data_IF_182377071192
#
_entry.id   IF_182377071192
#
_cell.length_a   1.000
_cell.length_b   1.000
_cell.length_c   1.000
_cell.angle_alpha   90.00
_cell.angle_beta   90.00
_cell.angle_gamma   90.00
#
_symmetry.space_group_name_H-M   'P 1'
#
loop_
_entity.id
_entity.type
_entity.pdbx_description
1 polymer ?
#
# COMPACT_ATOMS: atom_id res chain seq x y z
N UNK A 1 0.35 -15.95 -8.50
CA UNK A 1 -0.52 -14.77 -8.02
C UNK A 1 -0.17 -14.93 -6.09
N UNK A 2 0.40 -13.61 -5.72
CA UNK A 2 0.58 -13.77 -4.32
C UNK A 2 -0.22 -12.72 -3.67
N UNK A 3 -0.57 -13.02 -2.62
CA UNK A 3 -1.35 -12.13 -2.26
C UNK A 3 -1.49 -11.74 -0.48
N UNK A 4 -1.42 -10.99 -0.01
CA UNK A 4 -1.30 -10.46 1.33
C UNK A 4 -2.46 -9.74 1.97
N UNK A 5 -3.20 -9.75 3.10
CA UNK A 5 -4.14 -9.44 3.69
C UNK A 5 -3.42 -7.70 4.69
N UNK A 6 -4.81 -6.48 3.68
CA UNK A 6 -4.42 -5.11 4.69
C UNK A 6 -4.79 -4.69 5.93
N UNK A 7 -4.95 -4.06 6.48
CA UNK A 7 -5.74 -3.84 7.95
C UNK A 7 -6.90 -3.15 7.71
N UNK A 8 -7.64 -3.56 6.62
CA UNK A 8 -9.24 -3.45 6.49
C UNK A 8 -9.57 -4.98 6.19
N UNK A 9 -8.97 -6.08 5.77
CA UNK A 9 -8.86 -7.32 5.37
C UNK A 9 -9.48 -7.88 6.61
N UNK A 10 -10.27 -8.78 6.60
CA UNK A 10 -10.25 -10.19 7.23
C UNK A 10 -9.81 -11.34 6.92
N UNK A 11 -8.39 -11.41 8.10
CA UNK A 11 -7.40 -12.47 7.76
C UNK A 11 -7.91 -13.52 7.35
N UNK A 12 -8.97 -13.74 8.22
CA UNK A 12 -9.48 -15.63 8.42
C UNK A 12 -10.03 -15.84 7.05
N UNK A 13 -10.94 -14.91 6.58
CA UNK A 13 -11.70 -14.57 4.75
C UNK A 13 -10.93 -14.84 4.39
N UNK A 14 -9.69 -13.78 3.92
CA UNK A 14 -8.72 -14.16 2.73
C UNK A 14 -7.91 -15.56 2.81
N UNK A 15 -7.43 -15.58 3.94
CA UNK A 15 -7.05 -17.16 4.12
C UNK A 15 -7.46 -18.76 3.50
N UNK A 16 -8.78 -18.07 3.71
CA UNK A 16 -10.21 -19.21 2.97
C UNK A 16 -9.97 -20.18 2.04
N UNK A 17 -9.53 -21.22 2.05
CA UNK A 17 -9.09 -21.99 0.97
C UNK A 17 -7.73 -21.60 0.08
N UNK A 18 -7.20 -21.02 1.20
CA UNK A 18 -5.48 -20.85 0.71
C UNK A 18 -4.98 -21.58 0.22
N UNK A 19 -5.07 -23.23 0.73
CA UNK A 19 -4.28 -24.34 0.61
C UNK A 19 -5.10 -24.45 -0.75
N UNK A 20 -6.05 -24.41 -1.19
CA UNK A 20 -6.74 -25.72 -2.65
C UNK A 20 -6.08 -24.28 -3.42
N UNK A 21 -5.62 -23.07 -3.50
CA UNK A 21 -5.60 -21.89 -4.27
C UNK A 21 -3.87 -22.41 -4.84
N UNK A 22 -3.07 -22.30 -3.40
CA UNK A 22 -1.62 -22.61 -3.31
C UNK A 22 -1.38 -23.74 -4.44
N UNK A 23 -2.50 -24.76 -5.06
CA UNK A 23 -2.75 -25.90 -5.78
C UNK A 23 -2.56 -24.99 -7.59
N UNK A 24 -3.27 -23.88 -7.49
CA UNK A 24 -2.93 -23.14 -8.59
C UNK A 24 -2.27 -21.98 -8.59
N UNK A 25 -0.86 -22.09 -7.79
CA UNK A 25 -0.06 -20.87 -8.16
C UNK A 25 -0.96 -19.78 -7.57
N UNK A 26 -1.95 -19.70 -7.10
CA UNK A 26 -2.07 -18.75 -5.60
C UNK A 26 -2.15 -18.66 -4.76
N UNK A 27 -1.00 -17.66 -4.12
CA UNK A 27 -0.16 -18.15 -2.89
C UNK A 27 -1.18 -17.03 -1.61
N UNK A 28 -1.65 -17.30 -1.09
CA UNK A 28 -1.97 -16.35 -0.14
C UNK A 28 -1.97 -16.13 1.53
N UNK A 29 -0.78 -15.36 2.00
CA UNK A 29 -0.89 -15.06 3.76
C UNK A 29 -2.34 -13.70 4.11
N UNK A 30 -2.90 -14.54 4.84
CA UNK A 30 -3.60 -13.63 5.39
C UNK A 30 -3.28 -13.22 7.15
N UNK A 31 -2.57 -14.17 7.78
CA UNK A 31 -1.92 -13.65 8.99
C UNK A 31 -0.49 -13.51 9.24
N UNK A 32 0.30 -12.54 10.04
CA UNK A 32 1.73 -12.55 10.11
C UNK A 32 1.79 -13.70 10.74
N UNK A 33 3.12 -14.18 10.77
CA UNK A 33 3.60 -15.53 12.14
C UNK A 33 3.06 -14.97 13.52
N UNK A 34 2.24 -16.01 14.07
CA UNK A 34 2.03 -15.66 15.70
C UNK A 34 2.25 -16.22 16.70
N UNK A 35 3.05 -17.87 16.03
CA UNK A 35 3.72 -18.84 17.43
C UNK A 35 5.05 -18.36 17.09
N UNK A 36 5.92 -19.18 17.63
CA UNK A 36 7.59 -19.08 17.62
C UNK A 36 8.05 -20.06 16.54
N UNK A 37 6.82 -21.31 16.32
CA UNK A 37 7.27 -21.91 15.08
C UNK A 37 6.93 -21.65 13.94
N UNK A 38 6.24 -20.37 13.59
CA UNK A 38 5.99 -20.05 12.41
C UNK A 38 6.92 -18.68 11.39
N UNK A 39 6.80 -18.71 10.70
CA UNK A 39 7.46 -18.03 9.55
C UNK A 39 6.81 -17.45 8.84
N UNK A 40 7.52 -16.20 8.19
CA UNK A 40 6.86 -15.80 6.80
C UNK A 40 6.49 -16.63 5.71
N UNK A 41 5.41 -16.42 5.45
CA UNK A 41 5.02 -17.15 3.96
C UNK A 41 5.82 -16.72 2.88
N UNK A 42 6.85 -17.83 2.66
CA UNK A 42 7.58 -17.22 1.52
C UNK A 42 7.42 -18.23 -0.05
N UNK A 43 7.71 -17.94 -0.91
CA UNK A 43 7.46 -18.40 -2.47
C UNK A 43 9.41 -18.39 -3.12
N UNK A 44 9.49 -18.82 -3.91
CA UNK A 44 10.88 -19.05 -4.15
C UNK A 44 10.76 -19.60 -5.95
N UNK A 45 11.20 -18.34 -6.42
CA UNK A 45 11.26 -18.50 -8.05
C UNK A 45 12.79 -18.65 -8.67
N UNK A 46 13.07 -19.37 -9.63
CA UNK A 46 14.32 -19.22 -10.61
C UNK A 46 13.87 -18.79 -11.96
N UNK A 47 15.45 -18.16 -12.09
CA UNK A 47 15.35 -17.68 -13.71
C UNK A 47 17.05 -17.56 -14.00
N UNK A 48 17.13 -16.51 -15.11
CA UNK A 48 18.99 -16.72 -15.56
C UNK A 48 19.71 -16.07 -14.49
N UNK A 49 19.16 -15.35 -13.48
CA UNK A 49 19.98 -14.79 -12.52
C UNK A 49 20.21 -15.12 -11.17
N UNK A 50 19.64 -16.55 -11.05
CA UNK A 50 19.55 -17.82 -9.86
C UNK A 50 17.71 -17.59 -9.24
N UNK A 51 17.76 -17.62 -7.67
CA UNK A 51 16.58 -17.89 -6.74
C UNK A 51 16.42 -16.00 -6.56
N UNK A 52 14.87 -16.23 -6.55
CA UNK A 52 14.32 -15.28 -5.90
C UNK A 52 13.40 -15.36 -4.99
N UNK A 53 13.73 -15.25 -3.79
CA UNK A 53 12.76 -15.45 -2.23
C UNK A 53 11.72 -13.78 -2.01
N UNK A 54 10.58 -14.35 -2.57
CA UNK A 54 8.86 -13.13 -2.24
C UNK A 54 8.86 -13.99 -0.76
N UNK A 55 8.54 -13.22 0.21
CA UNK A 55 8.17 -12.94 1.56
C UNK A 55 7.03 -11.83 1.30
N UNK A 56 5.83 -12.79 1.87
CA UNK A 56 4.47 -12.45 1.84
C UNK A 56 4.19 -11.88 3.34
N UNK A 57 4.41 -10.68 3.52
CA UNK A 57 4.01 -10.23 4.96
C UNK A 57 2.83 -9.44 5.46
N UNK A 58 1.43 -9.77 5.93
CA UNK A 58 0.52 -9.32 5.63
C UNK A 58 0.57 -8.03 7.26
N UNK A 59 -0.43 -7.81 6.81
CA UNK A 59 -0.82 -6.39 8.08
C UNK A 59 -0.38 -6.63 9.57
N UNK A 60 0.94 -6.38 10.02
CA UNK A 60 1.42 -6.80 11.29
C UNK A 60 0.65 -5.76 12.29
N UNK A 61 0.37 -6.32 13.63
CA UNK A 61 0.12 -5.15 14.97
C UNK A 61 0.41 -6.21 15.93
N UNK A 62 1.08 -5.30 16.89
CA UNK A 62 1.49 -5.45 17.95
C UNK A 62 1.16 -7.02 18.56
N UNK A 63 -0.15 -6.77 18.52
CA UNK A 63 -1.48 -7.59 19.33
C UNK A 63 -1.15 -9.30 18.88
N UNK A 64 -0.58 -9.40 17.58
CA UNK A 64 -0.40 -10.06 16.60
C UNK A 64 0.86 -11.28 17.00
N UNK A 65 1.77 -10.31 17.58
CA UNK A 65 3.30 -10.88 17.78
C UNK A 65 4.04 -11.20 18.83
N UNK A 66 2.80 -10.83 20.10
CA UNK A 66 3.20 -10.95 21.29
C UNK A 66 3.83 -12.20 22.26
N UNK A 67 3.08 -13.49 21.47
CA UNK A 67 3.43 -15.06 21.85
C UNK A 67 4.99 -15.42 21.29
N UNK A 68 5.46 -14.44 20.07
CA UNK A 68 6.78 -14.77 19.60
C UNK A 68 7.76 -14.44 20.40
N UNK A 69 7.86 -13.98 21.60
CA UNK A 69 9.06 -13.21 22.53
C UNK A 69 8.59 -13.17 23.94
N UNK A 70 9.41 -13.32 25.04
CA UNK A 70 9.09 -13.49 26.31
C UNK A 70 9.16 -11.50 26.05
N UNK A 71 8.18 -11.00 26.36
CA UNK A 71 8.40 -9.26 26.50
C UNK A 71 7.10 -8.48 26.23
N UNK A 72 7.39 -7.30 26.52
CA UNK A 72 6.06 -6.72 25.50
C UNK A 72 6.56 -5.83 24.38
N UNK A 73 5.33 -6.17 23.46
CA UNK A 73 5.73 -5.18 22.06
C UNK A 73 4.60 -4.50 22.19
N UNK A 74 5.05 -2.69 22.10
CA UNK A 74 4.12 -2.00 22.09
C UNK A 74 4.00 -1.03 20.91
N UNK A 75 4.64 -0.68 19.98
CA UNK A 75 4.64 -0.21 18.86
C UNK A 75 4.88 -1.45 17.34
N UNK A 76 4.07 -0.64 16.09
CA UNK A 76 4.31 -1.38 14.85
C UNK A 76 5.73 -1.51 14.28
N UNK A 77 6.43 -1.04 14.69
CA UNK A 77 8.16 -1.06 14.03
C UNK A 77 8.47 -2.16 14.99
N UNK A 78 8.62 -2.11 16.20
CA UNK A 78 9.09 -3.41 17.26
C UNK A 78 8.46 -4.86 16.36
N UNK A 79 6.92 -4.82 16.12
CA UNK A 79 6.26 -6.38 15.75
C UNK A 79 6.78 -6.29 14.46
N UNK A 80 7.05 -5.36 13.46
CA UNK A 80 7.65 -5.89 12.11
C UNK A 80 8.61 -6.23 12.10
N UNK A 81 9.77 -5.51 12.75
CA UNK A 81 11.02 -6.25 12.75
C UNK A 81 11.49 -6.99 13.30
N UNK A 82 10.61 -7.46 14.79
CA UNK A 82 10.89 -8.74 15.25
C UNK A 82 10.62 -9.95 14.23
N UNK A 83 9.17 -9.61 13.59
CA UNK A 83 8.88 -10.85 12.29
C UNK A 83 10.17 -10.77 11.09
N UNK A 84 10.63 -9.84 11.04
CA UNK A 84 11.43 -9.74 9.78
C UNK A 84 13.09 -10.03 10.08
N UNK A 85 13.50 -10.14 11.34
CA UNK A 85 14.71 -10.48 11.53
C UNK A 85 14.83 -12.06 12.11
N UNK A 86 13.42 -12.19 12.71
CA UNK A 86 13.43 -13.83 12.94
C UNK A 86 13.71 -14.74 11.42
N UNK A 87 13.04 -14.18 9.99
CA UNK A 87 13.48 -15.03 9.12
C UNK A 87 15.05 -15.58 8.75
N UNK A 88 15.81 -14.96 9.06
CA UNK A 88 17.02 -15.22 8.76
C UNK A 88 17.55 -15.13 7.22
N UNK A 89 17.30 -13.97 7.11
CA UNK A 89 17.18 -13.93 5.14
C UNK A 89 18.87 -13.88 4.87
N UNK A 90 18.85 -14.67 4.14
CA UNK A 90 19.64 -15.25 2.98
C UNK A 90 20.26 -13.62 2.23
N UNK A 91 20.73 -12.66 2.37
CA UNK A 91 21.23 -11.24 1.55
C UNK A 91 22.26 -11.78 0.46
N UNK A 92 22.65 -12.96 0.16
CA UNK A 92 23.61 -13.38 -0.93
C UNK A 92 22.48 -13.47 -2.15
N UNK A 93 20.72 -13.75 -1.73
CA UNK A 93 19.79 -14.09 -3.21
C UNK A 93 19.16 -12.70 -3.02
N UNK A 94 18.30 -12.36 -4.08
CA UNK A 94 17.27 -12.00 -4.24
C UNK A 94 16.21 -12.25 -3.61
N UNK A 95 15.74 -11.08 -2.86
CA UNK A 95 14.57 -10.75 -1.75
C UNK A 95 13.89 -9.85 -1.93
N UNK A 96 12.82 -10.40 -2.08
CA UNK A 96 11.16 -9.11 -2.43
C UNK A 96 10.71 -9.26 -1.01
N UNK A 97 9.97 -8.49 -0.51
CA UNK A 97 8.97 -8.09 0.61
C UNK A 97 7.71 -7.66 -0.74
N UNK A 98 6.41 -8.34 0.10
CA UNK A 98 5.42 -7.58 -0.28
C UNK A 98 5.00 -7.43 0.82
N UNK A 99 4.81 -6.13 1.96
CA UNK A 99 4.04 -5.87 2.78
C UNK A 99 3.04 -4.66 2.64
N UNK A 100 2.26 -4.76 3.52
CA UNK A 100 1.09 -3.99 4.50
C UNK A 100 1.24 -2.84 5.47
N UNK A 101 2.23 -1.98 5.47
CA UNK A 101 2.41 -1.46 6.27
C UNK A 101 2.35 0.28 6.49
N UNK A 102 2.54 0.98 7.47
CA UNK A 102 2.78 2.34 6.77
C UNK A 102 4.07 2.92 7.45
N UNK A 103 5.11 2.67 6.34
CA UNK A 103 6.60 2.96 6.65
C UNK A 103 7.01 4.69 6.60
N UNK A 104 7.78 4.55 7.42
CA UNK A 104 8.38 6.55 7.02
C UNK A 104 9.80 6.24 6.94
N UNK A 105 10.76 7.02 6.28
CA UNK A 105 12.03 7.30 6.24
C UNK A 105 12.74 8.37 6.98
N UNK A 106 13.37 8.10 7.70
CA UNK A 106 13.92 9.03 8.46
C UNK A 106 13.15 10.12 9.41
N UNK A 107 11.97 9.68 9.55
CA UNK A 107 11.09 10.83 10.32
C UNK A 107 9.84 11.68 9.19
N UNK A 108 10.18 10.97 8.06
CA UNK A 108 9.24 11.19 6.84
C UNK A 108 8.74 10.32 6.17
N UNK A 109 7.02 10.53 6.57
CA UNK A 109 5.85 10.37 6.39
C UNK A 109 5.64 10.03 4.80
N UNK A 110 5.25 8.81 4.19
CA UNK A 110 4.43 9.29 2.98
C UNK A 110 3.39 10.19 2.72
N UNK A 111 3.02 10.66 1.76
CA UNK A 111 1.54 11.61 1.24
C UNK A 111 0.84 10.61 1.25
N UNK A 112 -0.27 10.92 1.99
CA UNK A 112 -1.68 10.35 2.26
C UNK A 112 -2.97 10.93 1.58
N UNK A 113 -3.65 10.41 1.57
CA UNK A 113 -5.08 10.42 0.99
C UNK A 113 -6.52 10.52 2.28
N UNK A 114 -7.62 11.51 2.14
CA UNK A 114 -8.50 11.05 3.18
C UNK A 114 -9.03 10.15 3.74
N UNK A 115 -8.82 8.67 2.97
CA UNK A 115 -9.13 7.75 2.65
C UNK A 115 -8.29 6.98 3.67
N UNK A 116 -7.24 7.26 3.96
CA UNK A 116 -6.21 6.14 4.82
C UNK A 116 -6.60 6.72 6.41
N UNK A 117 -6.89 5.49 7.13
CA UNK A 117 -7.32 6.19 8.23
C UNK A 117 -5.76 6.37 9.02
N UNK A 118 -5.45 7.39 9.79
CA UNK A 118 -4.38 6.98 10.79
C UNK A 118 -4.32 7.03 11.69
N UNK A 119 -3.58 6.12 12.41
CA UNK A 119 -3.48 6.56 14.28
C UNK A 119 -2.93 7.83 14.65
N UNK A 120 -3.22 8.85 15.62
CA UNK A 120 -2.78 9.61 16.01
C UNK A 120 -1.72 9.58 16.95
N UNK A 121 -0.62 10.05 16.60
CA UNK A 121 1.05 10.18 17.80
C UNK A 121 1.85 9.24 16.47
N UNK A 122 1.59 8.55 15.76
CA UNK A 122 2.75 7.98 14.51
C UNK A 122 2.99 6.51 15.33
N UNK A 123 2.20 5.62 15.95
CA UNK A 123 1.84 4.73 16.89
C UNK A 123 2.02 3.45 15.55
N UNK A 124 1.75 3.58 14.32
CA UNK A 124 1.92 2.63 13.53
C UNK A 124 2.77 2.76 12.64
N UNK A 125 3.80 4.18 12.53
CA UNK A 125 4.78 4.15 11.69
C UNK A 125 5.82 3.12 11.82
N UNK A 126 6.49 2.20 10.66
CA UNK A 126 7.41 1.62 10.91
C UNK A 126 8.54 2.23 10.06
N UNK A 127 9.86 2.03 10.64
CA UNK A 127 11.65 2.52 9.90
C UNK A 127 11.29 1.74 8.62
N UNK A 128 11.57 2.33 7.69
CA UNK A 128 12.33 1.49 6.33
C UNK A 128 13.49 0.90 6.69
N UNK A 129 14.58 1.36 7.60
CA UNK A 129 15.62 0.19 8.01
C UNK A 129 15.21 -1.02 8.15
N UNK A 130 14.16 -1.66 8.30
CA UNK A 130 13.56 -3.09 8.44
C UNK A 130 14.00 -3.19 7.02
N UNK A 131 13.97 -3.02 5.88
CA UNK A 131 13.58 -2.77 4.37
C UNK A 131 15.08 -3.55 4.16
N UNK A 132 16.13 -2.80 4.49
CA UNK A 132 17.27 -3.22 4.05
C UNK A 132 17.64 -4.66 3.30
N UNK A 133 17.37 -5.33 4.29
CA UNK A 133 17.91 -6.50 3.85
C UNK A 133 17.21 -7.29 2.36
N UNK A 134 16.05 -6.65 1.85
CA UNK A 134 15.23 -6.86 0.82
C UNK A 134 15.99 -5.89 -0.83
N UNK A 135 15.67 -6.31 -1.99
CA UNK A 135 16.30 -6.02 -3.16
C UNK A 135 15.08 -5.20 -3.82
N UNK A 136 13.67 -5.43 -3.30
CA UNK A 136 12.52 -4.44 -3.73
C UNK A 136 11.59 -4.83 -2.40
N UNK A 137 10.89 -3.96 -2.47
CA UNK A 137 9.89 -3.77 -1.20
C UNK A 137 8.68 -3.54 -2.23
N UNK A 138 7.42 -4.25 -1.92
CA UNK A 138 6.44 -3.93 -3.02
C UNK A 138 4.98 -3.63 -1.69
N UNK A 139 4.74 -2.60 -1.58
CA UNK A 139 4.22 -1.85 -0.08
C UNK A 139 2.71 -1.37 -0.69
N UNK A 140 2.19 -1.54 0.05
CA UNK A 140 0.66 -1.60 0.23
C UNK A 140 0.61 -0.59 1.46
N UNK A 141 -0.45 -0.43 1.39
CA UNK A 141 -1.99 0.65 2.82
C UNK A 141 -1.67 2.47 1.93
N UNK A 142 -0.93 2.77 1.61
CA UNK A 142 -0.79 4.30 1.32
C UNK A 142 -1.49 4.25 -0.62
N UNK A 143 -2.25 5.05 -0.46
CA UNK A 143 -3.01 4.88 -1.37
C UNK A 143 -2.60 5.52 -3.07
N UNK A 144 -1.33 6.62 -2.71
CA UNK A 144 -0.73 7.30 -3.57
C UNK A 144 0.77 6.56 -4.00
N UNK A 145 0.79 6.17 -5.59
CA UNK A 145 2.03 5.79 -5.67
C UNK A 145 3.22 6.89 -5.58
N UNK A 146 4.15 5.91 -4.65
CA UNK A 146 5.73 6.76 -4.18
C UNK A 146 6.75 6.48 -3.75
N UNK A 147 7.58 6.48 -3.64
CA UNK A 147 8.77 5.99 -2.75
C UNK A 147 9.02 6.50 -1.63
N UNK A 148 9.59 5.57 -0.53
CA UNK A 148 10.03 5.79 0.76
C UNK A 148 11.07 5.40 1.10
N UNK A 149 12.19 6.48 1.13
CA UNK A 149 13.31 6.24 1.62
C UNK A 149 14.31 6.04 -0.11
N UNK A 150 14.02 4.44 -0.08
CA UNK A 150 15.37 3.66 -1.00
C UNK A 150 14.20 4.03 -2.19
N UNK A 151 14.96 3.99 -3.58
CA UNK A 151 13.53 4.08 -4.86
C UNK A 151 13.10 2.47 -4.72
N UNK A 152 13.63 1.55 -4.47
CA UNK A 152 13.14 -0.36 -4.45
C UNK A 152 12.14 -0.51 -3.14
N UNK A 153 12.29 0.81 -2.03
CA UNK A 153 10.61 1.13 -1.28
C UNK A 153 9.52 1.55 -1.85
N UNK A 154 8.66 0.99 -2.53
CA UNK A 154 7.73 1.84 -3.38
C UNK A 154 6.24 1.24 -2.80
N UNK A 155 5.54 2.32 -2.67
CA UNK A 155 3.80 1.83 -2.30
C UNK A 155 3.52 2.47 -4.06
N UNK A 156 2.77 1.04 -4.46
CA UNK A 156 2.05 1.07 -5.97
C UNK A 156 0.87 1.67 -5.69
N UNK A 157 0.59 2.00 -4.56
CA UNK A 157 -0.87 3.13 -4.55
C UNK A 157 -2.41 2.25 -5.26
N UNK A 158 -3.62 2.54 -4.93
CA UNK A 158 -4.70 1.69 -5.20
C UNK A 158 -5.04 1.87 -6.56
N UNK A 159 -5.46 1.09 -7.22
CA UNK A 159 -5.91 0.98 -8.48
C UNK A 159 -7.01 1.66 -8.93
N UNK A 160 -7.47 2.27 -8.05
CA UNK A 160 -8.64 3.49 -7.95
C UNK A 160 -8.75 4.65 -6.82
N UNK A 161 -9.57 5.63 -7.31
CA UNK A 161 -9.77 6.57 -6.31
C UNK A 161 -10.65 6.24 -5.20
N UNK A 162 -10.03 6.39 -4.16
CA UNK A 162 -11.20 5.89 -2.94
C UNK A 162 -12.13 7.09 -2.58
N UNK A 163 -11.18 8.32 -2.77
CA UNK A 163 -11.71 9.47 -2.27
C UNK A 163 -11.37 10.64 -3.15
N UNK A 164 -11.94 11.91 -2.35
CA UNK A 164 -12.29 12.75 -3.49
C UNK A 164 -10.81 13.50 -3.65
N UNK A 165 -10.07 13.41 -2.02
CA UNK A 165 -8.71 13.94 -2.55
C UNK A 165 -7.94 13.69 -3.20
N UNK A 166 -8.49 12.15 -3.83
CA UNK A 166 -7.44 11.48 -4.85
C UNK A 166 -7.81 11.82 -5.92
N UNK A 167 -9.06 12.97 -6.38
CA UNK A 167 -9.12 13.43 -7.40
C UNK A 167 -8.09 14.11 -8.25
N UNK A 168 -7.86 13.29 -9.68
CA UNK A 168 -6.53 13.97 -10.80
C UNK A 168 -5.60 13.24 -10.43
N UNK A 169 -5.60 12.27 -9.48
CA UNK A 169 -4.17 10.95 -8.81
C UNK A 169 -4.28 10.11 -10.01
N UNK A 170 -2.91 10.24 -11.05
CA UNK A 170 -2.57 8.93 -11.84
C UNK A 170 -2.75 7.50 -10.79
N UNK A 171 -3.78 6.55 -11.03
CA UNK A 171 -3.69 5.15 -10.91
C UNK A 171 -2.82 4.38 -12.18
N UNK A 172 -1.96 3.40 -10.85
CA UNK A 172 -0.94 2.71 -11.86
C UNK A 172 -0.35 1.14 -11.46
N UNK A 173 -0.54 0.40 -12.33
CA UNK A 173 0.81 -0.56 -11.55
C UNK A 173 2.26 -0.79 -12.02
N UNK A 174 2.92 -1.00 -11.13
CA UNK A 174 4.38 -0.73 -10.82
C UNK A 174 4.83 -2.30 -11.55
N UNK A 175 5.20 -2.11 -12.18
CA UNK A 175 5.93 -3.49 -12.67
C UNK A 175 7.30 -3.37 -12.64
N UNK A 176 7.99 -4.62 -12.10
CA UNK A 176 9.66 -4.69 -11.66
C UNK A 176 10.33 -5.54 -12.30
N UNK A 177 11.10 -5.14 -12.91
CA UNK A 177 12.34 -6.18 -13.07
C UNK A 177 13.57 -6.35 -12.11
N UNK A 178 13.78 -7.26 -11.75
CA UNK A 178 15.21 -7.57 -10.89
C UNK A 178 15.75 -8.67 -12.08
N UNK A 179 17.46 -7.91 -12.39
CA UNK A 179 18.33 -8.43 -12.41
C UNK A 179 19.22 -9.57 -11.76
N UNK A 180 20.37 -8.99 -11.91
CA UNK A 180 21.54 -9.72 -11.09
C UNK A 180 21.64 -9.71 -9.41
N UNK A 181 21.68 -10.04 -8.11
CA UNK A 181 21.65 -9.53 -7.23
C UNK A 181 22.55 -8.21 -7.23
N UNK A 182 21.92 -7.09 -6.39
CA UNK A 182 22.99 -5.72 -6.25
C UNK A 182 22.96 -5.17 -7.16
N UNK A 183 21.98 -5.52 -8.36
CA UNK A 183 21.77 -4.72 -9.74
C UNK A 183 20.64 -3.75 -8.86
N UNK A 184 20.35 -2.52 -9.40
CA UNK A 184 19.22 -1.81 -8.97
C UNK A 184 18.31 -1.94 -10.08
N UNK A 185 16.51 -2.16 -9.25
CA UNK A 185 15.72 -3.00 -9.91
C UNK A 185 15.03 -1.51 -10.83
N UNK A 186 14.99 -2.52 -12.19
CA UNK A 186 13.61 -1.13 -13.28
C UNK A 186 12.79 -1.09 -12.80
N UNK A 187 12.00 -0.28 -12.94
CA UNK A 187 10.84 0.29 -12.16
C UNK A 187 10.15 0.94 -13.50
N UNK A 188 9.08 0.29 -13.67
CA UNK A 188 8.40 0.97 -15.00
C UNK A 188 6.75 1.00 -14.25
N UNK A 189 5.94 1.98 -14.08
CA UNK A 189 4.82 2.66 -14.28
C UNK A 189 3.63 2.53 -15.38
N UNK A 190 3.01 1.42 -15.25
CA UNK A 190 1.60 1.56 -16.01
C UNK A 190 0.26 1.96 -15.88
N UNK A 191 0.07 2.70 -16.42
CA UNK A 191 -1.23 3.57 -16.13
C UNK A 191 -2.36 3.20 -16.18
N UNK A 192 -3.22 3.22 -15.44
CA UNK A 192 -4.61 2.26 -15.72
C UNK A 192 -5.57 3.23 -15.92
N UNK A 193 -6.43 3.00 -16.75
CA UNK A 193 -7.96 3.82 -17.04
C UNK A 193 -8.83 3.09 -16.23
N UNK A 194 -9.73 4.34 -15.22
CA UNK A 194 -10.76 3.68 -14.64
C UNK A 194 -11.50 3.89 -15.37
N UNK A 195 -13.23 2.84 -15.51
CA UNK A 195 -14.28 3.19 -16.28
C UNK A 195 -15.00 4.60 -16.02
N UNK A 196 -13.89 5.00 -14.56
CA UNK A 196 -15.75 6.34 -14.07
C UNK A 196 -14.27 6.73 -12.98
N UNK A 197 -13.64 7.68 -13.70
CA UNK A 197 -13.04 8.58 -12.22
C UNK A 197 -13.41 9.64 -10.90
N UNK A 198 -12.69 10.20 -9.88
CA UNK A 198 -13.86 10.89 -8.81
C UNK A 198 -13.01 12.55 -9.44
N UNK A 199 -13.80 12.92 -10.03
CA UNK A 199 -13.58 14.55 -10.36
C UNK A 199 -13.95 15.81 -9.15
N UNK A 200 -13.42 16.92 -8.86
CA UNK A 200 -13.48 18.14 -8.31
C UNK A 200 -14.59 18.97 -9.28
N UNK A 201 -15.70 19.56 -9.26
CA UNK A 201 -16.11 20.74 -9.78
C UNK A 201 -15.98 21.80 -8.54
N UNK A 202 -15.96 23.47 -9.31
CA UNK A 202 -15.97 24.13 -8.37
C UNK A 202 -16.85 25.51 -9.31
N UNK A 203 -17.74 26.01 -8.99
CA UNK A 203 -17.84 27.39 -9.24
C UNK A 203 -19.63 27.69 -9.22
N UNK A 204 -20.28 28.38 -9.87
CA UNK A 204 -21.55 28.67 -9.94
C UNK A 204 -22.07 27.81 -10.37
N UNK A 205 -23.41 27.60 -9.50
CA UNK A 205 -24.59 26.78 -10.19
C UNK A 205 -24.53 26.60 -11.52
N UNK A 206 -24.83 27.66 -12.18
CA UNK A 206 -24.98 27.58 -13.92
C UNK A 206 -24.06 27.36 -14.68
N UNK A 207 -22.66 27.63 -14.12
CA UNK A 207 -21.71 26.84 -14.68
C UNK A 207 -21.20 25.66 -14.33
N UNK A 208 -21.59 25.39 -13.48
CA UNK A 208 -21.26 23.44 -13.11
C UNK A 208 -22.55 22.93 -14.13
N UNK A 209 -23.96 23.31 -13.93
CA UNK A 209 -24.83 22.57 -14.88
C UNK A 209 -24.49 22.48 -16.49
N UNK A 210 -24.12 23.77 -16.87
CA UNK A 210 -23.59 23.93 -18.36
C UNK A 210 -22.47 23.06 -18.62
N UNK A 211 -21.20 22.67 -17.75
CA UNK A 211 -20.37 21.95 -17.64
C UNK A 211 -20.58 20.42 -17.87
N UNK A 212 -21.95 20.42 -16.89
CA UNK A 212 -22.09 19.09 -16.68
C UNK A 212 -23.07 18.25 -17.78
N UNK A 213 -24.32 19.72 -18.64
CA UNK A 213 -24.82 19.15 -19.77
C UNK A 213 -23.71 18.43 -21.16
N UNK A 214 -22.84 19.12 -21.27
CA UNK A 214 -22.04 19.25 -22.45
C UNK A 214 -20.98 18.00 -22.34
N UNK A 215 -20.72 17.22 -20.99
CA UNK A 215 -19.81 16.28 -20.30
C UNK A 215 -20.87 15.07 -20.42
N UNK A 216 -20.53 14.43 -21.32
CA UNK A 216 -21.55 12.95 -21.57
C UNK A 216 -20.90 11.85 -20.57
N UNK A 217 -19.78 12.27 -19.76
CA UNK A 217 -19.19 11.30 -18.79
C UNK A 217 -20.22 11.03 -17.67
N UNK A 218 -19.74 9.23 -17.35
CA UNK A 218 -20.25 9.09 -16.10
C UNK A 218 -19.61 8.99 -14.92
N UNK A 219 -18.60 9.85 -14.51
CA UNK A 219 -17.31 10.18 -13.71
C UNK A 219 -17.84 10.44 -12.18
N UNK A 220 -17.43 9.96 -11.47
CA UNK A 220 -17.98 10.22 -9.46
C UNK A 220 -17.72 11.97 -9.51
N UNK A 221 -18.44 12.41 -9.25
CA UNK A 221 -18.25 14.23 -9.05
C UNK A 221 -18.47 14.53 -8.16
N UNK A 222 -17.39 15.37 -7.07
CA UNK A 222 -17.76 15.95 -6.06
C UNK A 222 -17.48 17.80 -6.52
N UNK A 223 -19.01 18.22 -5.91
CA UNK A 223 -19.38 19.42 -6.54
C UNK A 223 -19.14 20.35 -5.36
N UNK A 224 -18.32 21.41 -5.60
CA UNK A 224 -18.43 22.90 -4.31
C UNK A 224 -19.09 23.70 -5.50
N UNK A 225 -20.11 24.39 -4.83
CA UNK A 225 -21.13 25.54 -5.43
C UNK A 225 -20.81 26.73 -4.76
N UNK A 226 -20.21 27.93 -5.32
CA UNK A 226 -20.04 29.24 -5.25
C UNK A 226 -21.29 29.74 -5.17
N UNK A 227 -21.86 30.35 -3.68
CA UNK A 227 -22.80 31.16 -3.49
C UNK A 227 -22.66 32.56 -3.82
N UNK A 228 -23.50 33.17 -4.76
CA UNK A 228 -23.20 34.76 -4.96
C UNK A 228 -23.93 35.11 -3.39
N UNK A 229 -22.84 35.96 -3.33
CA UNK A 229 -23.06 37.17 -1.84
C UNK A 229 -23.77 38.28 -2.96
N UNK A 230 -25.27 37.84 -2.15
CA UNK A 230 -25.71 39.35 -2.94
C UNK A 230 -25.40 40.58 -2.10
N UNK A 231 -24.69 41.33 -2.30
CA UNK A 231 -24.41 42.41 -2.13
C UNK A 231 -25.73 43.34 -1.50
N UNK A 232 -26.15 43.06 -0.29
CA UNK A 232 -27.26 43.19 0.16
C UNK A 232 -27.58 44.02 1.42
N UNK A 233 -26.41 44.76 1.49
CA UNK A 233 -26.37 45.70 2.48
C UNK A 233 -25.91 46.95 2.14
N UNK A 234 -26.10 47.97 1.05
CA UNK A 234 -25.57 48.63 0.38
C UNK A 234 -27.28 49.76 -0.03
N UNK A 235 -28.05 49.51 0.94
CA UNK A 235 -29.18 50.37 0.63
C UNK A 235 -29.90 50.43 2.11
N UNK A 236 -29.23 51.17 2.63
CA UNK A 236 -30.15 51.39 3.91
C UNK A 236 -29.38 52.90 4.29
#
# INVERSE_FOLDING_TARGET
VCIIAGNHDSAKRIDFASDILAKHRVIIAGMPPVTREETIRKVSFFDAYGEVCIYLLPFVKPSYVRNLIDGDITTYDEAVRLVIERENIDTAKRNILVSHQFYTAAGREPETSDSEIRMVGGIENVDTAVLEPFDYAALGHVHRKQKIGRVQNRYCGTPLQYSVSEAGDEKTVTMVELMEKGSEPHITELSLTPMRRVRKMIGHLDEILNAAAEDNCHDYVSITCLLYTSDAADEL
#
